data_IF_249353083076
#
_entry.id   IF_249353083076
#
_cell.length_a   1.000
_cell.length_b   1.000
_cell.length_c   1.000
_cell.angle_alpha   90.00
_cell.angle_beta   90.00
_cell.angle_gamma   90.00
#
_symmetry.space_group_name_H-M   'P 1'
#
loop_
_entity.id
_entity.type
_entity.pdbx_description
1 polymer ?
#
# COMPACT_ATOMS: atom_id res chain seq x y z
N UNK A 1 -5.12 -19.92 22.74
CA UNK A 1 -4.01 -18.52 21.90
C UNK A 1 -4.86 -17.45 21.98
N UNK A 2 -3.53 -16.70 22.32
CA UNK A 2 -3.94 -15.10 22.60
C UNK A 2 -3.60 -14.43 21.39
N UNK A 3 -4.61 -13.72 21.25
CA UNK A 3 -4.51 -12.77 19.76
C UNK A 3 -3.13 -11.72 19.64
N UNK A 4 -2.68 -11.56 21.19
CA UNK A 4 -1.76 -10.61 21.34
C UNK A 4 -0.56 -12.04 20.94
N UNK A 5 -0.41 -13.06 21.11
CA UNK A 5 0.72 -13.82 20.71
C UNK A 5 0.98 -13.73 18.74
N UNK A 6 -0.89 -14.35 17.99
CA UNK A 6 -0.70 -14.08 16.89
C UNK A 6 0.18 -12.96 16.28
N UNK A 7 -0.48 -11.21 16.98
CA UNK A 7 0.16 -10.12 16.53
C UNK A 7 1.63 -10.25 16.34
N UNK A 8 1.86 -10.61 17.56
CA UNK A 8 3.57 -10.79 17.81
C UNK A 8 4.23 -11.23 16.98
N UNK A 9 3.30 -12.76 16.53
CA UNK A 9 3.99 -13.52 16.30
C UNK A 9 4.22 -13.45 14.13
N UNK A 10 3.44 -12.24 13.92
CA UNK A 10 2.82 -11.69 12.76
C UNK A 10 4.26 -10.50 12.06
N UNK A 11 3.84 -9.84 13.45
CA UNK A 11 4.90 -8.90 13.50
C UNK A 11 6.92 -9.25 13.05
N UNK A 12 7.05 -9.98 14.26
CA UNK A 12 8.34 -10.74 14.71
C UNK A 12 8.84 -11.53 12.92
N UNK A 13 8.16 -11.84 12.38
CA UNK A 13 7.80 -12.81 10.92
C UNK A 13 8.46 -11.61 9.36
N UNK A 14 7.91 -10.28 10.15
CA UNK A 14 7.92 -9.40 8.98
C UNK A 14 9.67 -8.56 9.43
N UNK A 15 9.67 -8.46 10.60
CA UNK A 15 11.20 -7.89 11.23
C UNK A 15 12.05 -8.90 10.79
N UNK A 16 12.02 -10.38 10.66
CA UNK A 16 13.26 -11.41 10.44
C UNK A 16 13.20 -10.60 8.91
N UNK A 17 12.18 -10.94 8.09
CA UNK A 17 12.30 -10.84 6.70
C UNK A 17 13.37 -9.53 6.09
N UNK A 18 13.14 -8.10 6.87
CA UNK A 18 13.95 -7.49 6.53
C UNK A 18 15.02 -7.38 7.07
N UNK A 19 15.50 -8.23 8.06
CA UNK A 19 16.47 -7.45 8.76
C UNK A 19 16.88 -6.12 9.38
N UNK A 20 15.47 -6.19 10.20
CA UNK A 20 15.16 -4.98 10.88
C UNK A 20 14.20 -4.75 11.47
N UNK A 21 13.76 -3.93 12.61
CA UNK A 21 13.05 -3.26 13.12
C UNK A 21 11.80 -2.46 12.20
N UNK A 22 10.64 -2.90 12.19
CA UNK A 22 9.68 -1.96 11.93
C UNK A 22 9.34 -1.00 12.48
N UNK A 23 9.72 0.69 11.80
CA UNK A 23 9.62 1.72 12.12
C UNK A 23 8.29 2.52 11.77
N UNK A 24 7.77 1.74 10.48
CA UNK A 24 6.53 2.02 10.24
C UNK A 24 5.23 1.00 10.13
N UNK A 25 4.21 0.48 10.29
CA UNK A 25 3.36 -0.65 9.80
C UNK A 25 1.99 0.46 9.90
N UNK A 26 1.40 -0.25 8.71
CA UNK A 26 -0.07 0.60 8.98
C UNK A 26 -0.95 -0.31 7.61
N UNK A 27 -2.56 -0.30 7.78
CA UNK A 27 -2.69 -1.16 6.63
C UNK A 27 -3.54 -0.17 5.88
N UNK A 28 -3.92 -0.51 4.82
CA UNK A 28 -4.15 0.14 3.46
C UNK A 28 -4.67 -0.53 2.28
N UNK A 29 -5.50 0.68 1.58
CA UNK A 29 -6.13 -0.63 0.28
C UNK A 29 -5.81 0.20 -0.75
N UNK A 30 -5.04 -1.19 -1.68
CA UNK A 30 -4.77 -0.59 -3.10
C UNK A 30 -5.64 -0.17 -3.96
N UNK A 31 -5.21 0.47 -4.28
CA UNK A 31 -5.92 1.47 -6.15
C UNK A 31 -5.36 1.04 -7.13
N UNK A 32 -4.23 1.33 -7.44
CA UNK A 32 -3.34 0.91 -8.83
C UNK A 32 -2.18 1.09 -8.88
N UNK A 33 -1.67 1.04 -9.99
CA UNK A 33 -0.02 0.84 -10.26
C UNK A 33 -0.02 1.15 -11.70
N UNK A 34 0.98 2.32 -11.82
CA UNK A 34 1.29 2.73 -13.24
C UNK A 34 1.21 1.60 -14.45
N UNK A 35 1.75 0.75 -14.08
CA UNK A 35 1.67 -0.60 -15.16
C UNK A 35 0.39 -1.27 -15.76
N UNK A 36 -0.86 -0.39 -15.28
CA UNK A 36 -2.53 -0.60 -15.18
C UNK A 36 -2.87 -1.99 -14.27
N UNK A 37 -1.72 -2.11 -12.80
CA UNK A 37 -2.88 -2.87 -11.98
C UNK A 37 -3.51 -2.27 -11.25
N UNK A 38 -4.70 -2.35 -11.56
CA UNK A 38 -6.21 -2.26 -10.84
C UNK A 38 -6.92 -3.01 -9.83
N UNK A 39 -6.78 -3.15 -8.50
CA UNK A 39 -7.43 -3.95 -7.97
C UNK A 39 -7.56 -3.77 -6.56
N UNK A 40 -9.11 -3.58 -5.85
CA UNK A 40 -9.29 -2.98 -4.62
C UNK A 40 -9.25 -4.60 -3.70
N UNK A 41 -7.80 -4.07 -3.41
CA UNK A 41 -7.68 -5.41 -2.41
C UNK A 41 -7.14 -4.65 -0.88
N UNK A 42 -7.22 -5.00 0.39
CA UNK A 42 -6.48 -4.84 1.58
C UNK A 42 -4.58 -4.69 1.19
N UNK A 43 -3.81 -4.27 1.94
CA UNK A 43 -2.21 -4.54 1.98
C UNK A 43 -1.80 -3.65 2.75
N UNK A 44 -1.06 -4.73 3.71
CA UNK A 44 -0.46 -4.37 4.89
C UNK A 44 1.46 -4.04 4.38
N UNK A 45 1.41 -2.34 4.79
CA UNK A 45 2.00 -1.72 4.46
C UNK A 45 3.02 -1.68 5.77
N UNK A 46 4.73 -1.76 5.68
CA UNK A 46 5.32 -1.93 6.57
C UNK A 46 6.65 -1.54 6.21
N UNK A 47 7.71 -0.98 6.86
CA UNK A 47 9.26 -0.50 6.94
C UNK A 47 10.19 -0.44 7.60
N UNK A 48 11.50 -1.22 7.39
CA UNK A 48 12.72 -0.77 8.67
C UNK A 48 13.13 0.91 8.02
N UNK A 49 12.91 1.15 7.25
CA UNK A 49 13.33 2.65 7.11
C UNK A 49 14.32 2.23 5.85
N UNK A 50 14.63 1.14 5.60
CA UNK A 50 15.40 1.03 4.24
C UNK A 50 14.74 0.25 3.23
N UNK A 51 13.21 -0.01 3.41
CA UNK A 51 12.76 -1.21 2.59
C UNK A 51 11.64 -0.68 2.83
N UNK A 52 10.29 -0.54 1.75
CA UNK A 52 8.64 -0.10 2.18
C UNK A 52 8.67 -1.60 1.16
N UNK A 53 7.76 -2.14 2.13
CA UNK A 53 7.13 -3.24 2.08
C UNK A 53 5.06 -3.02 1.74
N UNK A 54 4.73 -3.86 0.40
CA UNK A 54 3.63 -3.42 0.26
C UNK A 54 3.02 -5.03 -0.25
N UNK A 55 2.20 -5.48 0.83
CA UNK A 55 1.96 -7.11 1.06
C UNK A 55 0.70 -7.09 1.07
N UNK A 56 0.19 -7.64 0.69
CA UNK A 56 -1.20 -8.00 0.73
C UNK A 56 -2.08 -9.32 1.06
N UNK A 57 -3.10 -8.69 2.06
CA UNK A 57 -3.45 -10.08 2.77
C UNK A 57 -4.58 -10.59 2.00
N UNK A 58 -4.36 -12.13 2.17
CA UNK A 58 -5.30 -13.21 1.79
C UNK A 58 -6.62 -12.93 2.88
N UNK A 59 -7.63 -12.28 2.35
CA UNK A 59 -8.90 -12.42 3.01
C UNK A 59 -9.57 -13.51 2.52
N UNK A 60 -9.74 -14.71 3.15
CA UNK A 60 -10.54 -15.94 2.81
C UNK A 60 -12.30 -14.91 3.05
N UNK A 61 -13.14 -14.56 1.79
CA UNK A 61 -14.06 -14.00 2.39
C UNK A 61 -15.34 -15.26 3.43
N UNK A 62 -15.67 -14.51 4.00
CA UNK A 62 -16.51 -14.71 5.47
C UNK A 62 -18.22 -14.52 5.14
N UNK A 63 -18.94 -15.06 4.74
CA UNK A 63 -20.30 -14.74 4.23
C UNK A 63 -21.22 -15.46 5.46
N UNK A 64 -22.14 -14.69 6.35
CA UNK A 64 -22.50 -14.96 6.89
C UNK A 64 -21.92 -15.76 8.14
N UNK A 65 -20.25 -15.74 8.68
CA UNK A 65 -19.88 -16.58 9.57
C UNK A 65 -19.14 -17.80 8.77
N UNK A 66 -19.37 -18.12 8.01
CA UNK A 66 -18.78 -19.08 6.83
C UNK A 66 -17.93 -18.85 6.09
N UNK A 67 -16.74 -19.56 6.13
CA UNK A 67 -15.39 -19.30 5.21
C UNK A 67 -15.63 -19.82 3.43
N UNK A 68 -16.13 -19.03 2.86
CA UNK A 68 -16.54 -19.52 1.82
C UNK A 68 -15.29 -19.69 0.49
N UNK A 69 -15.23 -21.10 0.31
CA UNK A 69 -13.90 -21.20 -0.98
C UNK A 69 -14.37 -21.19 -2.27
N UNK A 70 -14.18 -19.94 -2.51
CA UNK A 70 -14.94 -20.25 -4.21
C UNK A 70 -14.17 -21.53 -5.24
N UNK A 71 -15.68 -22.00 -5.67
CA UNK A 71 -14.72 -23.02 -6.36
C UNK A 71 -14.03 -23.06 -7.88
N UNK A 72 -14.15 -21.65 -7.74
CA UNK A 72 -12.81 -21.29 -9.67
C UNK A 72 -11.31 -20.68 -8.72
N UNK A 73 -10.59 -21.46 -7.97
CA UNK A 73 -9.00 -21.20 -7.85
C UNK A 73 -8.38 -20.24 -8.95
N UNK A 74 -8.87 -19.50 -9.05
CA UNK A 74 -8.06 -18.45 -9.81
C UNK A 74 -6.58 -18.32 -9.63
N UNK A 75 -5.69 -18.64 -9.88
CA UNK A 75 -4.46 -18.59 -9.11
C UNK A 75 -4.18 -17.35 -8.28
N UNK A 76 -4.54 -17.40 -7.34
CA UNK A 76 -4.39 -16.16 -6.45
C UNK A 76 -2.70 -16.19 -5.87
N UNK A 77 -2.03 -15.12 -6.91
CA UNK A 77 -0.45 -15.06 -6.35
C UNK A 77 -0.73 -13.63 -5.25
N UNK A 78 -0.19 -13.84 -4.27
CA UNK A 78 0.00 -12.76 -3.19
C UNK A 78 0.77 -12.03 -3.48
N UNK A 79 0.31 -10.76 -3.73
CA UNK A 79 1.47 -9.58 -4.06
C UNK A 79 2.35 -9.44 -2.90
N UNK A 80 3.37 -9.36 -3.11
CA UNK A 80 4.34 -8.67 -2.30
C UNK A 80 5.73 -8.05 -2.87
N UNK A 81 5.41 -6.63 -2.62
CA UNK A 81 5.92 -5.90 -3.32
C UNK A 81 7.70 -5.01 -2.35
N UNK A 82 8.77 -5.35 -3.05
CA UNK A 82 9.72 -4.68 -1.99
C UNK A 82 10.01 -2.93 -3.08
N UNK A 83 10.37 -2.12 -2.05
CA UNK A 83 10.63 -0.77 -2.30
C UNK A 83 11.77 -0.28 -1.75
N UNK A 84 12.82 -0.04 -2.32
CA UNK A 84 14.02 0.62 -1.79
C UNK A 84 13.33 2.23 -1.56
N UNK A 85 13.90 2.60 -0.46
CA UNK A 85 13.08 4.04 0.39
C UNK A 85 14.16 4.95 -0.46
N UNK A 86 15.54 4.89 -0.94
CA UNK A 86 16.05 5.69 -2.07
C UNK A 86 15.29 5.73 -2.86
N UNK A 87 14.69 4.90 -3.77
CA UNK A 87 14.16 4.51 -5.07
C UNK A 87 12.92 5.76 -4.90
N UNK A 88 12.25 6.34 -3.75
CA UNK A 88 11.19 6.70 -3.50
C UNK A 88 11.58 8.03 -3.82
N UNK A 89 10.95 8.90 -4.59
CA UNK A 89 11.25 10.21 -4.82
C UNK A 89 10.33 11.38 -4.60
N UNK A 90 9.24 10.63 -4.57
CA UNK A 90 7.84 11.56 -3.84
C UNK A 90 6.70 10.83 -2.64
N UNK A 91 6.26 11.31 -1.73
CA UNK A 91 5.13 10.80 -1.32
C UNK A 91 4.10 11.63 -0.46
N UNK A 92 2.89 11.69 -1.68
CA UNK A 92 1.64 12.75 -1.20
C UNK A 92 0.60 12.64 -1.51
N UNK A 93 -0.32 13.12 -1.55
CA UNK A 93 -2.13 13.04 -2.01
C UNK A 93 -1.89 13.78 -2.86
N UNK A 94 -2.29 12.85 -3.95
CA UNK A 94 -3.16 13.73 -5.41
C UNK A 94 -4.95 13.05 -5.24
N UNK A 95 -5.45 13.67 -6.31
CA UNK A 95 -6.50 13.33 -6.53
C UNK A 95 -6.85 11.79 -7.08
N UNK A 96 -7.92 11.23 -6.73
CA UNK A 96 -8.69 10.22 -7.28
C UNK A 96 -8.57 9.95 -8.49
N UNK A 97 -9.19 10.96 -9.20
CA UNK A 97 -9.53 11.27 -10.64
C UNK A 97 -7.82 11.12 -11.57
N UNK A 98 -6.58 11.94 -10.71
CA UNK A 98 -5.61 11.97 -11.30
C UNK A 98 -4.45 10.36 -11.16
N UNK A 99 -5.16 9.45 -10.04
CA UNK A 99 -4.64 8.49 -10.23
C UNK A 99 -5.14 7.70 -11.28
N UNK A 100 -6.37 7.69 -11.02
CA UNK A 100 -7.22 6.85 -12.32
C UNK A 100 -6.43 7.10 -13.57
N UNK A 101 -6.54 8.23 -14.07
CA UNK A 101 -5.84 8.46 -15.32
C UNK A 101 -4.28 8.40 -15.31
N UNK A 102 -3.83 8.35 -14.28
CA UNK A 102 -1.83 7.93 -14.21
C UNK A 102 -2.12 6.21 -14.37
N UNK A 103 -3.13 5.28 -14.30
CA UNK A 103 -3.31 3.70 -13.99
C UNK A 103 -3.51 3.51 -15.40
N UNK A 104 -4.66 4.52 -15.99
CA UNK A 104 -5.91 4.24 -17.57
C UNK A 104 -4.20 4.15 -18.46
N UNK A 105 -3.36 5.44 -18.26
CA UNK A 105 -2.22 5.98 -19.42
C UNK A 105 -0.93 5.87 -18.84
N UNK A 106 -0.51 4.44 -17.88
CA UNK A 106 0.96 4.04 -17.90
C UNK A 106 1.72 5.04 -17.37
N UNK A 107 1.07 6.33 -17.44
CA UNK A 107 2.50 7.50 -16.36
C UNK A 107 1.83 8.24 -15.55
N UNK A 108 2.40 8.15 -14.43
CA UNK A 108 2.43 9.12 -13.53
C UNK A 108 1.98 10.72 -13.39
N UNK A 109 0.52 10.84 -13.74
CA UNK A 109 0.40 12.37 -14.22
C UNK A 109 -0.17 12.97 -12.98
N UNK A 110 0.27 12.18 -11.64
CA UNK A 110 -0.30 13.12 -10.27
C UNK A 110 1.00 14.22 -9.99
N UNK A 111 -0.02 15.36 -9.07
CA UNK A 111 0.75 15.93 -8.60
C UNK A 111 0.03 16.40 -7.12
N UNK A 112 0.57 16.89 -6.41
CA UNK A 112 0.78 16.94 -5.19
C UNK A 112 -0.49 18.20 -4.61
N UNK A 113 -2.24 17.66 -3.97
CA UNK A 113 -2.92 18.58 -3.89
C UNK A 113 -2.87 19.74 -3.05
N UNK A 114 -2.85 20.97 -2.77
CA UNK A 114 -3.17 22.13 -1.76
C UNK A 114 -3.61 21.17 -0.48
N UNK A 115 -3.56 21.90 0.92
CA UNK A 115 -4.65 21.66 1.75
C UNK A 115 -5.86 22.27 1.80
N UNK A 116 -6.40 23.00 0.53
CA UNK A 116 -6.90 23.40 0.74
C UNK A 116 -8.10 22.49 -0.41
N UNK A 117 -7.66 21.52 -1.94
CA UNK A 117 -8.51 20.64 -2.17
C UNK A 117 -8.08 19.84 -1.39
N UNK A 118 -7.36 19.02 -0.45
CA UNK A 118 -7.86 18.13 0.32
C UNK A 118 -9.32 17.95 1.52
N UNK A 119 -9.78 19.24 1.49
CA UNK A 119 -11.37 19.29 2.07
C UNK A 119 -11.70 18.81 1.10
N UNK A 120 -12.01 18.74 -0.07
CA UNK A 120 -13.62 18.82 -0.78
C UNK A 120 -13.41 17.46 -2.16
N UNK A 121 -12.20 16.93 -2.16
CA UNK A 121 -11.73 15.87 -2.97
C UNK A 121 -11.52 14.89 -2.45
N UNK A 122 -11.80 13.75 -2.95
CA UNK A 122 -11.13 12.16 -3.01
C UNK A 122 -9.83 12.19 -3.66
N UNK A 123 -8.63 11.68 -1.90
CA UNK A 123 -7.39 11.44 -2.25
C UNK A 123 -7.17 9.83 -2.34
N UNK A 124 -6.09 9.98 -2.50
CA UNK A 124 -5.17 8.75 -2.32
C UNK A 124 -3.66 9.18 -2.39
N UNK A 125 -3.38 8.14 -1.29
CA UNK A 125 -1.68 8.53 -1.51
C UNK A 125 -1.04 7.64 -2.61
N UNK A 126 -0.19 8.87 -3.20
CA UNK A 126 1.16 8.32 -4.28
C UNK A 126 2.55 7.98 -4.11
N UNK A 127 3.18 7.19 -3.96
CA UNK A 127 4.65 6.49 -3.96
C UNK A 127 4.79 6.64 -5.24
N UNK A 128 6.20 7.92 -5.57
CA UNK A 128 6.44 8.24 -6.85
C UNK A 128 7.73 7.34 -6.79
N UNK A 129 8.21 6.97 -7.78
CA UNK A 129 9.63 6.14 -7.89
C UNK A 129 10.47 7.15 -9.07
N UNK A 130 11.72 6.99 -8.84
CA UNK A 130 12.70 7.39 -9.65
C UNK A 130 12.72 6.90 -11.10
N UNK A 131 12.31 5.76 -11.22
CA UNK A 131 12.18 5.01 -12.43
C UNK A 131 10.88 5.95 -13.52
N UNK A 132 10.52 6.82 -12.79
CA UNK A 132 8.53 7.28 -13.21
C UNK A 132 7.61 6.39 -12.60
N UNK A 133 7.72 5.29 -12.40
CA UNK A 133 6.88 4.67 -12.08
C UNK A 133 5.70 5.26 -10.81
N UNK A 134 4.54 4.40 -10.15
CA UNK A 134 4.07 5.33 -9.19
C UNK A 134 2.80 4.05 -8.76
N UNK A 135 2.76 4.32 -7.55
CA UNK A 135 1.63 3.48 -6.62
C UNK A 135 1.06 4.13 -5.98
N UNK A 136 -0.47 3.83 -6.03
CA UNK A 136 -1.87 4.49 -5.11
C UNK A 136 -2.79 3.72 -4.58
N UNK A 137 -2.71 4.47 -3.07
CA UNK A 137 -3.12 3.47 -2.20
C UNK A 137 -3.92 4.63 -1.17
N UNK A 138 -4.51 3.68 -0.51
CA UNK A 138 -5.88 4.45 0.43
C UNK A 138 -5.10 4.42 1.44
N UNK A 139 -4.02 5.49 2.04
CA UNK A 139 -2.99 5.07 3.53
C UNK A 139 -3.86 6.13 4.64
N UNK A 140 -4.57 5.81 5.51
CA UNK A 140 -4.99 6.55 6.60
C UNK A 140 -4.25 8.04 7.45
N UNK A 141 -2.96 7.33 7.11
CA UNK A 141 -2.16 8.58 7.58
C UNK A 141 -0.72 8.73 6.87
N UNK A 142 -0.87 9.51 5.15
CA UNK A 142 0.34 9.58 4.43
C UNK A 142 1.07 10.30 5.06
N UNK A 143 1.10 11.35 6.21
CA UNK A 143 2.02 12.95 6.61
C UNK A 143 2.34 11.31 7.42
N UNK A 144 2.22 10.72 8.19
CA UNK A 144 2.95 9.71 9.20
C UNK A 144 4.00 8.87 8.53
N UNK A 145 3.70 8.37 7.35
CA UNK A 145 4.33 7.70 6.16
C UNK A 145 5.76 8.37 5.41
N UNK A 146 5.15 9.59 5.21
CA UNK A 146 6.23 10.61 4.75
C UNK A 146 7.47 11.16 5.57
N UNK A 147 6.63 11.30 6.83
CA UNK A 147 7.58 11.80 8.00
C UNK A 147 8.72 10.44 8.56
N UNK A 148 8.09 9.34 8.37
CA UNK A 148 8.89 8.26 9.13
C UNK A 148 10.07 7.83 7.86
N UNK A 149 9.53 7.64 7.05
CA UNK A 149 10.50 7.48 5.34
C UNK A 149 11.08 8.97 5.45
N UNK A 150 11.08 10.42 5.65
CA UNK A 150 12.07 11.23 5.19
C UNK A 150 11.83 11.59 3.87
N UNK A 151 10.53 11.72 2.92
CA UNK A 151 10.45 11.84 2.09
C UNK A 151 9.21 13.01 1.77
#
# INVERSE_FOLDING_TARGET
MNLNDDTMAFLKARQEKLGGELIYKSYATWYGRTDGDKRDFGVFVYSDGRTLVLEDFERTPTILGIRYTPKKKSEYKKLEIFIPVEAICAIDRITRSSAEQSVRDGIDKGKAISLFSKLFRKTVTRIALEDGSAYYLEIADTDKLKKTLNK
#
